data_IF_104976438889
#
_entry.id   IF_104976438889
#
_cell.length_a   1.000
_cell.length_b   1.000
_cell.length_c   1.000
_cell.angle_alpha   90.00
_cell.angle_beta   90.00
_cell.angle_gamma   90.00
#
_symmetry.space_group_name_H-M   'P 1'
#
loop_
_entity.id
_entity.type
_entity.pdbx_description
1 polymer ?
#
# COMPACT_ATOMS: atom_id res chain seq x y z
N UNK A 1 -36.30 -27.71 32.21
CA UNK A 1 -36.14 -27.63 30.94
C UNK A 1 -35.92 -26.64 29.98
N UNK A 2 -34.33 -26.08 29.84
CA UNK A 2 -34.08 -25.11 28.85
C UNK A 2 -33.16 -25.08 28.04
N UNK A 3 -33.51 -24.98 26.62
CA UNK A 3 -32.52 -25.10 25.88
C UNK A 3 -33.06 -25.20 24.56
N UNK A 4 -33.56 -23.39 24.10
CA UNK A 4 -33.96 -22.60 22.53
C UNK A 4 -33.47 -21.86 22.88
N UNK A 5 -32.75 -21.41 22.50
CA UNK A 5 -31.93 -19.94 22.14
C UNK A 5 -30.41 -19.65 21.88
N UNK A 6 -29.78 -20.83 21.24
CA UNK A 6 -28.48 -20.56 20.75
C UNK A 6 -28.17 -20.95 19.78
N UNK A 7 -28.71 -21.07 18.81
CA UNK A 7 -28.57 -21.26 17.13
C UNK A 7 -28.93 -20.13 15.97
N UNK A 8 -28.77 -18.89 16.52
CA UNK A 8 -29.35 -17.76 15.70
C UNK A 8 -27.86 -16.56 15.77
N UNK A 9 -27.26 -16.41 16.16
CA UNK A 9 -25.95 -15.93 16.55
C UNK A 9 -24.36 -16.39 15.38
N UNK A 10 -24.48 -17.42 15.58
CA UNK A 10 -22.88 -18.01 15.15
C UNK A 10 -22.86 -17.98 13.87
N UNK A 11 -23.55 -17.72 12.48
CA UNK A 11 -23.30 -17.43 11.13
C UNK A 11 -23.21 -16.38 10.75
N UNK A 12 -23.30 -14.78 11.32
CA UNK A 12 -23.06 -14.15 10.51
C UNK A 12 -21.45 -13.51 11.25
N UNK A 13 -20.57 -14.55 11.63
CA UNK A 13 -19.25 -13.98 12.58
C UNK A 13 -17.64 -14.52 11.75
N UNK A 14 -18.44 -15.38 10.73
CA UNK A 14 -17.55 -16.10 9.69
C UNK A 14 -16.99 -15.16 8.84
N UNK A 15 -17.21 -14.23 7.86
CA UNK A 15 -17.53 -13.41 6.78
C UNK A 15 -16.03 -12.71 6.63
N UNK A 16 -15.71 -12.25 8.20
CA UNK A 16 -14.41 -11.29 8.81
C UNK A 16 -13.13 -11.77 8.63
N UNK A 17 -13.32 -12.84 8.10
CA UNK A 17 -11.62 -13.19 8.63
C UNK A 17 -10.78 -14.26 7.60
N UNK A 18 -11.89 -13.97 5.87
CA UNK A 18 -10.91 -14.15 4.70
C UNK A 18 -10.75 -12.92 3.61
N UNK A 19 -9.70 -11.94 4.62
CA UNK A 19 -9.60 -10.95 3.65
C UNK A 19 -8.50 -10.05 3.49
N UNK A 20 -7.38 -10.76 4.38
CA UNK A 20 -6.14 -9.88 4.87
C UNK A 20 -4.87 -10.36 4.57
N UNK A 21 -4.65 -11.33 3.77
CA UNK A 21 -3.65 -12.03 3.69
C UNK A 21 -3.03 -11.57 1.93
N UNK A 22 -3.82 -10.52 1.08
CA UNK A 22 -3.78 -10.64 -0.09
C UNK A 22 -3.37 -9.07 -0.54
N UNK A 23 -2.99 -8.08 0.60
CA UNK A 23 -3.13 -6.82 0.27
C UNK A 23 -1.93 -6.73 -0.28
N UNK A 24 -0.89 -7.32 1.14
CA UNK A 24 1.10 -7.36 0.33
C UNK A 24 1.74 -7.34 -0.87
N UNK A 25 0.31 -7.80 -1.16
CA UNK A 25 1.12 -8.76 -2.64
C UNK A 25 0.75 -8.08 -3.62
N UNK A 26 -0.78 -7.58 -3.33
CA UNK A 26 -1.12 -6.69 -4.82
C UNK A 26 -0.37 -5.28 -4.46
N UNK A 27 -0.35 -4.90 -3.26
CA UNK A 27 0.10 -3.69 -3.67
C UNK A 27 1.62 -2.87 -3.96
N UNK A 28 2.41 -4.51 -4.10
CA UNK A 28 3.68 -4.66 -4.78
C UNK A 28 4.01 -4.80 -6.10
N UNK A 29 2.58 -5.67 -6.51
CA UNK A 29 2.36 -5.92 -8.20
C UNK A 29 1.64 -4.92 -8.80
N UNK A 30 1.02 -4.05 -8.34
CA UNK A 30 0.73 -2.27 -8.55
C UNK A 30 1.45 -1.37 -8.37
N UNK A 31 2.73 -1.28 -7.80
CA UNK A 31 3.31 -0.75 -7.29
C UNK A 31 4.49 -0.66 -8.72
N UNK A 32 5.08 -2.19 -8.76
CA UNK A 32 6.09 -2.16 -9.65
C UNK A 32 5.32 -1.75 -11.11
N UNK A 33 3.86 -2.37 -11.48
CA UNK A 33 3.50 -2.22 -12.80
C UNK A 33 3.76 -0.91 -12.87
N UNK A 34 3.18 -0.20 -11.92
CA UNK A 34 2.67 1.97 -12.27
C UNK A 34 4.28 2.39 -12.38
N UNK A 35 5.70 1.64 -11.60
CA UNK A 35 6.62 2.35 -11.34
C UNK A 35 7.42 2.31 -13.23
N UNK A 36 7.45 0.98 -13.35
CA UNK A 36 7.35 0.83 -15.45
C UNK A 36 6.66 1.23 -16.13
N UNK A 37 5.86 1.76 -15.66
CA UNK A 37 5.23 2.85 -17.13
C UNK A 37 6.12 4.28 -16.95
N UNK A 38 7.07 4.62 -15.94
CA UNK A 38 7.92 5.42 -16.27
C UNK A 38 8.85 5.34 -17.18
N UNK A 39 9.21 6.57 -17.94
CA UNK A 39 10.38 5.87 -18.85
C UNK A 39 11.44 5.73 -18.53
N UNK A 40 12.22 4.58 -18.76
CA UNK A 40 13.83 4.02 -18.47
C UNK A 40 13.93 3.34 -17.06
N UNK A 41 12.87 3.09 -16.08
CA UNK A 41 12.86 2.51 -14.74
C UNK A 41 13.12 0.73 -15.48
N UNK A 42 14.03 0.06 -14.78
CA UNK A 42 13.86 -1.44 -14.66
C UNK A 42 13.25 -2.15 -14.19
N UNK A 43 12.96 -3.13 -14.09
CA UNK A 43 12.00 -4.35 -12.84
C UNK A 43 12.99 -3.82 -11.73
N UNK A 44 14.56 -4.44 -11.60
CA UNK A 44 14.84 -4.19 -10.05
C UNK A 44 15.14 -2.74 -9.71
N UNK A 45 14.45 -2.13 -10.56
CA UNK A 45 15.00 -0.56 -9.92
C UNK A 45 13.29 -0.12 -9.43
N UNK A 46 12.40 -0.90 -9.41
CA UNK A 46 10.98 -0.75 -9.22
C UNK A 46 10.86 -1.44 -8.17
N UNK A 47 11.71 -2.80 -7.73
CA UNK A 47 11.77 -3.89 -6.26
C UNK A 47 12.26 -2.59 -5.76
N UNK A 48 13.56 -2.49 -5.97
CA UNK A 48 14.58 -1.61 -4.99
C UNK A 48 13.76 -0.17 -4.66
N UNK A 49 12.55 0.49 -5.33
CA UNK A 49 12.03 1.61 -4.69
C UNK A 49 10.91 0.77 -4.04
N UNK A 50 10.31 0.03 -4.00
CA UNK A 50 8.95 -0.72 -3.52
C UNK A 50 9.62 -0.95 -1.95
N UNK A 51 10.94 -1.80 -1.78
CA UNK A 51 11.34 -2.05 -0.71
C UNK A 51 12.06 -0.82 0.02
N UNK A 52 12.53 0.21 -0.61
CA UNK A 52 13.43 1.39 0.28
C UNK A 52 11.91 2.05 0.35
N UNK A 53 10.84 2.26 0.42
CA UNK A 53 10.12 3.35 0.65
C UNK A 53 8.95 2.74 1.42
N UNK A 54 9.22 1.65 1.79
CA UNK A 54 8.86 0.90 3.22
C UNK A 54 9.76 1.08 4.15
N UNK A 55 10.73 1.07 4.10
CA UNK A 55 11.84 1.12 5.12
C UNK A 55 11.83 2.34 5.49
N UNK A 56 11.94 3.31 4.91
CA UNK A 56 12.59 4.67 4.88
C UNK A 56 11.41 5.57 5.43
N UNK A 57 9.94 5.31 5.34
CA UNK A 57 8.62 6.15 5.12
C UNK A 57 8.50 5.24 6.59
N UNK A 58 7.36 6.22 7.14
CA UNK A 58 5.88 5.96 8.13
C UNK A 58 4.66 4.76 7.26
N UNK A 59 4.42 3.79 7.67
CA UNK A 59 2.97 2.82 7.49
C UNK A 59 2.70 3.76 6.04
N UNK A 60 1.83 5.09 6.78
CA UNK A 60 0.79 5.70 6.36
C UNK A 60 1.71 6.77 4.84
N UNK A 61 2.75 6.94 4.86
CA UNK A 61 3.68 7.91 4.22
C UNK A 61 3.73 6.81 2.75
N UNK A 62 4.11 5.66 3.25
CA UNK A 62 4.26 4.42 2.33
C UNK A 62 3.49 4.31 1.87
N UNK A 63 1.91 3.59 2.62
CA UNK A 63 1.07 3.33 1.65
C UNK A 63 0.64 4.12 0.52
N UNK A 64 0.75 5.74 1.39
CA UNK A 64 0.00 6.77 0.56
C UNK A 64 1.26 6.65 -1.32
N UNK A 65 2.38 6.46 -1.02
CA UNK A 65 3.21 6.43 -2.17
C UNK A 65 2.31 5.49 -2.99
N UNK A 66 3.03 4.31 -2.38
CA UNK A 66 2.91 2.53 -2.77
C UNK A 66 1.24 2.87 -4.05
N UNK A 67 0.35 3.32 -3.26
CA UNK A 67 -0.65 3.86 -3.87
C UNK A 67 -0.97 4.49 -4.84
N UNK A 68 -0.05 5.76 -4.90
CA UNK A 68 0.13 6.61 -5.54
C UNK A 68 0.51 6.40 -6.87
N UNK A 69 1.92 5.57 -6.58
CA UNK A 69 2.78 4.74 -7.87
C UNK A 69 1.87 3.65 -9.13
N UNK A 70 0.79 3.07 -7.97
CA UNK A 70 0.38 1.76 -8.85
C UNK A 70 -0.72 2.45 -9.09
N UNK A 71 -1.53 3.78 -9.22
CA UNK A 71 -2.24 4.32 -9.51
C UNK A 71 -3.87 3.96 -9.23
N UNK A 72 -3.73 3.11 -8.03
CA UNK A 72 -5.18 2.73 -7.49
C UNK A 72 -5.64 4.38 -6.84
N UNK A 73 -6.84 4.79 -7.30
CA UNK A 73 -7.54 6.00 -6.64
C UNK A 73 -8.24 5.46 -5.44
N UNK A 74 -8.58 4.62 -5.14
CA UNK A 74 -9.08 4.47 -3.93
C UNK A 74 -8.68 4.13 -2.71
N UNK A 75 -7.09 3.29 -2.97
CA UNK A 75 -6.27 3.38 -1.98
C UNK A 75 -5.45 4.44 -1.69
N UNK A 76 -5.55 5.65 -2.96
CA UNK A 76 -4.79 6.52 -2.69
C UNK A 76 -5.46 7.62 -1.81
N UNK A 77 -7.00 7.75 -2.41
CA UNK A 77 -7.30 8.61 -1.32
C UNK A 77 -7.97 8.06 0.57
N UNK A 78 -7.92 6.51 0.24
CA UNK A 78 -7.90 6.18 1.80
C UNK A 78 -6.59 6.56 2.63
N UNK A 79 -5.49 6.27 2.07
CA UNK A 79 -3.85 6.86 2.35
C UNK A 79 -3.90 8.43 2.82
N UNK A 80 -4.78 8.61 1.77
CA UNK A 80 -4.42 10.32 1.79
C UNK A 80 -5.15 11.03 2.78
N UNK A 81 -6.28 9.85 3.11
CA UNK A 81 -7.39 10.68 4.39
C UNK A 81 -6.84 10.99 5.81
N UNK A 82 -5.43 9.91 5.67
CA UNK A 82 -4.04 9.39 7.07
C UNK A 82 -3.41 10.45 7.53
N UNK A 83 -3.44 11.54 6.43
CA UNK A 83 -2.06 12.21 6.09
C UNK A 83 -2.96 13.69 5.94
N UNK A 84 -1.97 14.95 6.38
CA UNK A 84 -2.14 15.75 6.42
C UNK A 84 -1.93 16.81 5.06
N UNK A 85 -2.46 17.84 4.81
CA UNK A 85 -2.33 18.18 3.36
C UNK A 85 -0.47 18.60 3.36
N UNK A 86 -0.08 19.16 4.21
CA UNK A 86 1.71 19.11 4.26
C UNK A 86 2.34 17.83 3.88
N UNK A 87 2.37 16.87 4.99
CA UNK A 87 2.75 15.38 5.16
C UNK A 87 2.52 14.76 2.96
N UNK A 88 1.47 14.93 2.81
CA UNK A 88 1.07 14.54 1.39
C UNK A 88 2.28 15.38 0.06
N UNK A 89 2.80 16.85 0.36
CA UNK A 89 4.19 17.58 -0.55
C UNK A 89 4.72 16.93 0.11
N UNK A 90 5.46 16.71 0.94
CA UNK A 90 6.62 16.78 1.80
C UNK A 90 7.46 14.84 1.47
N UNK A 91 6.16 14.27 1.54
CA UNK A 91 6.34 12.85 1.26
C UNK A 91 6.87 12.50 -0.25
N UNK A 92 6.72 13.08 -1.00
CA UNK A 92 7.04 12.94 -2.58
C UNK A 92 8.86 13.54 -2.43
N UNK A 93 8.73 14.64 -1.79
CA UNK A 93 10.21 15.32 -1.50
C UNK A 93 11.33 14.31 -1.27
N UNK A 94 10.73 13.77 0.20
CA UNK A 94 11.20 12.68 0.52
C UNK A 94 11.79 11.57 -0.30
N UNK A 95 10.70 10.85 -1.32
CA UNK A 95 10.95 9.95 -2.06
C UNK A 95 11.91 10.21 -3.05
N UNK A 96 12.62 11.31 -3.23
CA UNK A 96 13.73 11.40 -4.51
C UNK A 96 14.57 10.68 -3.82
N UNK A 97 14.94 10.59 -2.57
CA UNK A 97 16.41 10.10 -2.25
C UNK A 97 16.18 8.68 -2.26
N UNK A 98 14.76 8.00 -2.01
CA UNK A 98 14.52 6.36 -2.42
C UNK A 98 15.06 6.33 -4.15
N UNK A 99 14.51 6.94 -4.65
CA UNK A 99 14.63 7.17 -5.95
C UNK A 99 15.89 7.34 -6.83
N UNK A 100 16.83 7.93 -5.86
CA UNK A 100 17.92 8.40 -6.50
C UNK A 100 18.98 7.24 -5.85
N UNK A 101 18.35 6.99 -4.82
CA UNK A 101 19.35 5.70 -4.24
C UNK A 101 19.31 4.15 -5.40
N UNK A 102 17.69 4.30 -5.68
CA UNK A 102 17.59 2.54 -6.51
C UNK A 102 17.76 3.01 -8.09
N UNK A 103 18.13 3.89 -8.79
CA UNK A 103 18.41 4.16 -9.94
C UNK A 103 19.84 4.02 -10.22
N UNK A 104 20.71 4.69 -9.08
CA UNK A 104 22.30 4.35 -9.26
C UNK A 104 22.84 2.90 -8.49
N UNK A 105 22.18 1.78 -9.08
CA UNK A 105 21.93 0.33 -8.94
C UNK A 105 22.33 -0.48 -10.59
#
# INVERSE_FOLDING_TARGET
MARRKIIVLATMVSVLLVGSGWAIAADKAEFVSGCLKAKGTKPGECECMYEETRKTLSPEEAAFLIASTGGDTEAIQKAAGKLSPQQRQDVWSSWIEVVDKCLSL
#
